data_IF_782860220270
#
_entry.id   IF_782860220270
#
_cell.length_a   1.000
_cell.length_b   1.000
_cell.length_c   1.000
_cell.angle_alpha   90.00
_cell.angle_beta   90.00
_cell.angle_gamma   90.00
#
_symmetry.space_group_name_H-M   'P 1'
#
loop_
_entity.id
_entity.type
_entity.pdbx_description
1 polymer ?
#
# COMPACT_ATOMS: atom_id res chain seq x y z
N UNK A 1 -13.00 7.55 -25.50
CA UNK A 1 -13.27 5.89 -24.15
C UNK A 1 -12.63 6.59 -23.08
N UNK A 2 -13.26 6.06 -22.12
CA UNK A 2 -12.64 6.25 -20.30
C UNK A 2 -11.14 5.69 -20.19
N UNK A 3 -10.47 6.63 -19.78
CA UNK A 3 -8.69 7.02 -19.75
C UNK A 3 -8.76 5.59 -19.07
N UNK A 4 -9.67 4.64 -17.87
CA UNK A 4 -9.29 4.66 -16.21
C UNK A 4 -9.67 2.85 -16.93
N UNK A 5 -9.06 1.81 -16.27
CA UNK A 5 -9.49 0.55 -16.08
C UNK A 5 -10.71 0.17 -15.25
N UNK A 6 -10.48 1.04 -14.23
CA UNK A 6 -11.84 0.23 -13.31
C UNK A 6 -11.73 -1.11 -12.49
N UNK A 7 -13.07 -2.14 -12.89
CA UNK A 7 -13.08 -3.31 -12.76
C UNK A 7 -13.06 -4.59 -13.68
N UNK A 8 -12.31 -3.72 -14.96
CA UNK A 8 -11.65 -4.44 -15.90
C UNK A 8 -10.94 -5.85 -15.58
N UNK A 9 -10.42 -6.06 -14.75
CA UNK A 9 -10.02 -7.18 -14.23
C UNK A 9 -10.31 -7.87 -13.12
N UNK A 10 -11.87 -7.67 -12.49
CA UNK A 10 -12.45 -8.02 -11.12
C UNK A 10 -12.43 -9.44 -11.58
N UNK A 11 -12.24 -10.45 -12.74
CA UNK A 11 -12.56 -11.67 -12.91
C UNK A 11 -11.62 -12.66 -12.72
N UNK A 12 -10.18 -12.04 -12.55
CA UNK A 12 -8.79 -12.16 -12.15
C UNK A 12 -8.75 -12.47 -10.13
N UNK A 13 -9.92 -12.42 -9.02
CA UNK A 13 -9.59 -11.96 -7.92
C UNK A 13 -10.51 -13.84 -7.81
N UNK A 14 -10.40 -14.28 -6.77
CA UNK A 14 -10.64 -15.58 -6.34
C UNK A 14 -10.27 -15.49 -4.73
N UNK A 15 -11.72 -16.55 -4.50
CA UNK A 15 -11.67 -16.84 -2.95
C UNK A 15 -10.33 -16.46 -2.19
N UNK A 16 -10.43 -16.07 -1.12
CA UNK A 16 -9.25 -16.05 -0.38
C UNK A 16 -8.49 -14.35 -0.59
N UNK A 17 -8.76 -13.98 -1.98
CA UNK A 17 -8.03 -12.77 -2.29
C UNK A 17 -8.54 -11.54 -0.99
N UNK A 18 -8.05 -10.73 -0.81
CA UNK A 18 -8.43 -9.64 0.12
C UNK A 18 -8.41 -8.11 -0.60
N UNK A 19 -9.27 -7.02 -0.59
CA UNK A 19 -9.38 -6.15 -0.64
C UNK A 19 -10.14 -5.19 0.29
N UNK A 20 -9.73 -3.41 0.03
CA UNK A 20 -9.38 -2.59 1.19
C UNK A 20 -10.42 -1.62 0.62
N UNK A 21 -11.13 -1.01 1.67
CA UNK A 21 -11.95 0.38 1.70
C UNK A 21 -11.43 1.26 2.51
N UNK A 22 -11.25 2.00 1.99
CA UNK A 22 -10.47 3.26 2.69
C UNK A 22 -11.93 4.86 2.59
N UNK A 23 -12.44 5.31 3.77
CA UNK A 23 -13.75 5.60 3.64
C UNK A 23 -13.41 6.93 5.20
N UNK A 24 -13.49 8.36 4.62
CA UNK A 24 -13.46 9.00 6.32
C UNK A 24 -12.06 9.16 6.67
N UNK A 25 -11.00 8.38 5.88
CA UNK A 25 -9.67 8.26 7.28
C UNK A 25 -9.77 6.77 7.97
N UNK A 26 -10.88 6.08 7.77
CA UNK A 26 -11.00 4.44 8.18
C UNK A 26 -10.55 3.42 7.15
N UNK A 27 -9.91 2.35 7.39
CA UNK A 27 -9.51 1.61 6.68
C UNK A 27 -10.44 0.20 7.25
N UNK A 28 -10.91 -0.22 6.04
CA UNK A 28 -11.61 -1.74 6.14
C UNK A 28 -11.12 -2.76 5.29
N UNK A 29 -10.90 -3.96 5.81
CA UNK A 29 -10.56 -5.21 4.80
C UNK A 29 -11.28 -5.78 4.41
N UNK A 30 -11.35 -6.41 3.51
CA UNK A 30 -12.27 -7.68 3.18
C UNK A 30 -11.72 -8.62 2.36
N UNK A 31 -11.67 -9.82 2.82
CA UNK A 31 -11.40 -11.41 1.80
C UNK A 31 -12.53 -11.43 1.42
N UNK A 32 -12.51 -12.18 -0.05
CA UNK A 32 -13.39 -12.82 -0.82
C UNK A 32 -13.59 -13.91 -0.35
N UNK A 33 -15.40 -14.12 0.02
CA UNK A 33 -15.58 -15.64 -0.20
C UNK A 33 -16.87 -16.21 -0.94
N UNK A 34 -17.31 -15.49 -1.86
CA UNK A 34 -18.04 -15.31 -3.39
C UNK A 34 -18.13 -14.97 -4.35
N UNK A 35 -18.34 -15.36 -5.40
CA UNK A 35 -18.34 -14.80 -6.72
C UNK A 35 -19.50 -15.37 -7.72
N UNK A 36 -19.87 -14.54 -7.77
CA UNK A 36 -21.20 -15.24 -8.51
C UNK A 36 -21.44 -13.87 -9.95
N UNK A 37 -22.30 -14.81 -11.10
CA UNK A 37 -23.25 -14.14 -11.77
C UNK A 37 -24.03 -14.38 -11.85
N UNK A 38 -24.85 -13.37 -12.25
CA UNK A 38 -26.36 -13.04 -12.33
C UNK A 38 -26.59 -12.35 -13.33
N UNK A 39 -28.02 -12.21 -13.70
CA UNK A 39 -29.08 -11.50 -14.29
C UNK A 39 -28.94 -9.72 -14.04
N UNK A 40 -29.22 -9.41 -15.12
CA UNK A 40 -29.13 -7.44 -14.52
C UNK A 40 -30.79 -7.32 -13.48
N UNK A 41 -31.55 -7.98 -13.53
CA UNK A 41 -32.45 -8.02 -12.77
C UNK A 41 -32.91 -8.76 -11.59
N UNK A 42 -31.91 -9.89 -11.14
CA UNK A 42 -32.16 -10.40 -10.11
C UNK A 42 -31.20 -9.51 -9.02
N UNK A 43 -31.99 -9.48 -8.23
CA UNK A 43 -31.82 -8.22 -6.96
C UNK A 43 -31.51 -8.89 -6.01
N UNK A 44 -31.53 -10.22 -5.54
CA UNK A 44 -32.31 -10.88 -4.38
C UNK A 44 -30.32 -10.78 -3.63
N UNK A 45 -29.28 -10.39 -4.13
CA UNK A 45 -28.08 -10.11 -3.23
C UNK A 45 -27.87 -8.99 -3.05
N UNK A 46 -28.50 -8.43 -3.50
CA UNK A 46 -28.29 -6.24 -2.67
C UNK A 46 -29.09 -6.49 -1.18
N UNK A 47 -30.28 -8.13 -0.76
CA UNK A 47 -30.66 -8.25 0.19
C UNK A 47 -30.07 -8.00 1.54
N UNK A 48 -30.05 -7.37 2.31
CA UNK A 48 -29.32 -7.36 3.96
C UNK A 48 -29.35 -8.84 4.60
N UNK A 49 -27.95 -9.41 4.36
CA UNK A 49 -27.87 -10.45 5.71
C UNK A 49 -27.63 -10.35 6.76
N UNK A 50 -28.57 -10.83 7.98
CA UNK A 50 -28.56 -10.58 9.28
C UNK A 50 -26.86 -11.12 9.85
N UNK A 51 -26.29 -10.02 10.94
CA UNK A 51 -25.01 -10.79 11.22
C UNK A 51 -23.93 -10.18 10.07
N UNK A 52 -23.82 -10.32 9.11
CA UNK A 52 -22.66 -10.06 8.21
C UNK A 52 -22.29 -8.61 8.18
N UNK A 53 -21.26 -8.85 7.68
CA UNK A 53 -20.38 -7.59 7.71
C UNK A 53 -19.73 -7.67 6.38
N UNK A 54 -20.34 -7.61 5.28
CA UNK A 54 -20.03 -7.18 3.79
C UNK A 54 -19.64 -6.61 2.51
N UNK A 55 -19.19 -6.41 2.08
CA UNK A 55 -19.07 -5.52 0.71
C UNK A 55 -19.19 -6.27 -1.23
N UNK A 56 -19.70 -5.72 -1.31
CA UNK A 56 -19.48 -6.87 -3.01
C UNK A 56 -19.00 -5.69 -4.64
N UNK A 57 -17.97 -6.36 -5.06
CA UNK A 57 -17.69 -5.30 -5.76
C UNK A 57 -18.75 -5.91 -7.05
N UNK A 58 -19.46 -5.03 -7.94
CA UNK A 58 -20.28 -5.15 -9.28
C UNK A 58 -19.50 -4.43 -10.21
N UNK A 59 -19.25 -5.75 -11.31
CA UNK A 59 -19.00 -4.67 -12.54
C UNK A 59 -19.72 -5.80 -13.93
N UNK A 60 -20.01 -5.53 -14.98
CA UNK A 60 -20.81 -5.54 -16.15
C UNK A 60 -19.94 -7.26 -16.45
N UNK A 61 -20.60 -8.24 -17.10
CA UNK A 61 -20.23 -9.41 -17.76
C UNK A 61 -21.29 -9.94 -19.04
N UNK A 62 -20.28 -10.84 -19.37
CA UNK A 62 -19.27 -11.04 -20.10
C UNK A 62 -18.50 -9.83 -20.52
N UNK A 63 -17.13 -9.34 -20.61
CA UNK A 63 -16.64 -7.94 -21.10
C UNK A 63 -16.77 -8.30 -22.43
N UNK A 64 -17.42 -6.97 -23.14
CA UNK A 64 -17.46 -6.29 -24.35
C UNK A 64 -19.63 -6.52 -24.71
N UNK A 65 -20.02 -7.35 -23.60
CA UNK A 65 -21.16 -8.12 -23.95
C UNK A 65 -22.07 -7.42 -22.66
N UNK A 66 -21.62 -7.49 -21.51
CA UNK A 66 -22.85 -6.86 -20.33
C UNK A 66 -23.93 -7.18 -20.63
N UNK A 67 -24.38 -8.62 -20.80
CA UNK A 67 -25.76 -8.98 -20.63
C UNK A 67 -25.59 -9.43 -19.15
N UNK A 68 -24.76 -9.67 -18.61
CA UNK A 68 -24.84 -10.17 -17.04
C UNK A 68 -23.73 -9.10 -15.72
N UNK A 69 -24.38 -9.66 -14.54
CA UNK A 69 -23.47 -8.86 -13.54
C UNK A 69 -22.63 -9.87 -12.64
N UNK A 70 -21.23 -9.66 -12.74
CA UNK A 70 -20.35 -10.05 -11.87
C UNK A 70 -20.13 -9.36 -10.52
N UNK A 71 -20.40 -10.71 -9.32
CA UNK A 71 -20.50 -10.28 -8.44
C UNK A 71 -18.90 -10.83 -7.95
N UNK A 72 -18.37 -9.70 -6.69
CA UNK A 72 -17.13 -9.94 -6.06
C UNK A 72 -17.79 -9.75 -4.69
N UNK A 73 -17.96 -10.73 -4.00
CA UNK A 73 -18.54 -10.37 -2.05
C UNK A 73 -17.16 -10.56 -1.71
N UNK A 74 -16.82 -9.92 -0.36
CA UNK A 74 -16.14 -10.37 0.43
C UNK A 74 -16.76 -9.64 2.23
N UNK A 75 -16.29 -10.69 2.50
CA UNK A 75 -16.76 -10.53 4.40
C UNK A 75 -15.42 -9.82 4.99
N UNK A 76 -16.13 -9.42 5.90
CA UNK A 76 -15.26 -8.34 6.72
C UNK A 76 -14.24 -9.37 7.49
N UNK A 77 -12.58 -8.73 7.48
CA UNK A 77 -11.67 -9.25 8.62
C UNK A 77 -10.80 -8.33 9.00
N UNK A 78 -10.47 -8.66 10.08
CA UNK A 78 -9.61 -7.42 10.56
C UNK A 78 -8.21 -7.39 9.95
N UNK A 79 -8.23 -5.87 10.38
CA UNK A 79 -7.51 -5.02 9.18
C UNK A 79 -5.87 -5.64 10.06
N UNK A 80 -5.20 -5.85 8.80
CA UNK A 80 -3.84 -6.35 9.14
C UNK A 80 -3.25 -4.94 10.35
N UNK A 81 -2.71 -5.22 11.10
CA UNK A 81 -2.46 -4.20 12.41
C UNK A 81 -0.98 -3.86 11.57
N UNK A 82 -0.63 -3.28 10.86
CA UNK A 82 0.36 -2.05 10.35
C UNK A 82 0.81 -1.56 11.58
N UNK A 83 1.72 -2.05 12.38
CA UNK A 83 2.09 -1.32 13.57
C UNK A 83 2.67 0.07 12.82
N UNK A 84 2.54 0.39 11.87
CA UNK A 84 2.93 1.85 11.15
C UNK A 84 1.93 2.15 10.09
N UNK A 85 0.50 1.86 10.25
CA UNK A 85 -0.61 2.98 10.15
C UNK A 85 -0.83 3.89 10.99
N UNK A 86 -0.12 4.69 11.37
CA UNK A 86 -0.05 6.37 11.91
C UNK A 86 0.44 7.47 10.86
N UNK A 87 0.95 6.65 9.95
CA UNK A 87 1.91 7.57 8.56
C UNK A 87 1.54 7.35 7.51
N UNK A 88 0.01 7.93 7.40
CA UNK A 88 -0.31 8.79 6.05
C UNK A 88 -0.16 10.02 5.63
N UNK A 89 0.35 10.58 6.68
CA UNK A 89 0.96 11.87 6.67
C UNK A 89 2.60 12.02 6.47
N UNK A 90 3.16 10.92 6.31
CA UNK A 90 4.89 11.10 6.23
C UNK A 90 5.59 9.78 4.98
N UNK A 91 4.49 9.50 4.15
CA UNK A 91 4.86 8.81 2.91
C UNK A 91 6.03 9.74 2.56
N UNK A 92 6.34 11.37 2.45
CA UNK A 92 7.26 11.90 1.46
C UNK A 92 8.91 12.21 2.78
N UNK A 93 8.66 11.39 3.72
CA UNK A 93 9.51 11.25 5.18
C UNK A 93 10.76 10.35 5.16
N UNK A 94 10.02 9.13 4.73
CA UNK A 94 11.22 8.07 4.91
C UNK A 94 12.25 7.97 3.39
N UNK A 95 11.93 7.63 2.83
CA UNK A 95 13.20 8.07 1.45
C UNK A 95 14.14 9.62 1.92
N UNK A 96 13.50 10.77 2.11
CA UNK A 96 14.49 11.44 2.37
C UNK A 96 15.67 11.32 3.80
N UNK A 97 14.92 10.63 4.94
CA UNK A 97 15.67 10.25 6.11
C UNK A 97 17.05 9.29 5.90
N UNK A 98 16.57 7.99 4.90
CA UNK A 98 17.76 7.13 4.35
C UNK A 98 18.79 7.91 3.84
N UNK A 99 18.32 8.86 3.13
CA UNK A 99 19.29 9.24 1.78
C UNK A 99 20.32 10.52 2.88
N UNK A 100 20.01 10.97 3.97
CA UNK A 100 20.38 12.01 5.12
C UNK A 100 21.94 11.32 5.54
N UNK A 101 20.48 9.78 6.31
CA UNK A 101 21.64 9.14 7.56
C UNK A 101 23.43 8.57 6.92
N UNK A 102 22.60 8.63 5.53
CA UNK A 102 24.06 8.07 4.37
C UNK A 102 25.08 8.72 4.51
N UNK A 103 24.51 10.14 4.18
CA UNK A 103 25.72 11.12 3.74
C UNK A 103 26.77 11.67 4.97
N UNK A 104 25.61 11.46 6.54
CA UNK A 104 26.42 12.16 7.42
C UNK A 104 27.33 11.03 8.13
N UNK A 105 27.48 9.76 7.72
CA UNK A 105 28.18 9.16 7.88
C UNK A 105 29.95 9.34 7.29
N UNK A 106 29.27 9.53 5.86
CA UNK A 106 30.61 10.11 5.15
C UNK A 106 31.57 11.38 5.50
N UNK A 107 30.73 12.36 5.72
CA UNK A 107 30.96 13.80 6.34
C UNK A 107 32.00 13.52 7.54
N UNK A 108 31.55 12.51 8.38
CA UNK A 108 32.15 12.59 10.12
C UNK A 108 33.29 11.18 9.58
N UNK A 109 33.11 10.78 8.41
CA UNK A 109 34.70 10.16 8.07
C UNK A 109 35.73 10.91 7.67
N UNK A 110 34.88 11.95 6.79
CA UNK A 110 36.13 12.69 5.95
C UNK A 110 36.88 13.63 7.27
N UNK A 111 36.10 14.35 7.82
CA UNK A 111 36.34 15.01 8.94
C UNK A 111 37.71 14.39 9.53
N UNK A 112 37.31 13.49 10.37
CA UNK A 112 38.10 12.47 11.28
C UNK A 112 39.69 12.38 9.96
N UNK A 113 39.49 12.01 9.22
CA UNK A 113 40.74 12.07 8.25
C UNK A 113 41.54 13.50 7.82
N UNK A 114 40.81 14.28 8.13
CA UNK A 114 41.78 15.42 7.93
C UNK A 114 42.36 15.93 9.53
N UNK A 115 41.66 15.84 10.06
CA UNK A 115 41.90 16.06 11.50
C UNK A 115 43.12 15.12 11.95
N UNK A 116 43.44 14.17 11.48
CA UNK A 116 43.92 12.97 11.63
C UNK A 116 45.13 13.38 10.96
N UNK A 117 45.25 13.26 9.61
CA UNK A 117 46.40 14.33 8.72
C UNK A 117 47.05 15.50 9.48
N UNK A 118 45.73 16.56 9.83
CA UNK A 118 46.68 17.87 10.58
C UNK A 118 47.12 17.33 11.82
N UNK A 119 46.88 16.91 12.70
CA UNK A 119 47.83 15.83 13.81
C UNK A 119 49.09 15.61 13.13
N UNK A 120 49.29 14.72 11.86
CA UNK A 120 50.50 13.68 11.63
C UNK A 120 51.37 14.97 11.25
N UNK A 121 51.09 16.09 10.30
CA UNK A 121 51.78 17.23 10.01
C UNK A 121 52.08 17.84 10.68
N UNK A 122 51.28 18.60 11.92
CA UNK A 122 51.85 19.19 13.31
C UNK A 122 53.10 18.66 14.15
N UNK A 123 52.55 17.24 14.33
CA UNK A 123 53.64 16.08 14.94
C UNK A 123 55.24 15.89 13.88
N UNK A 124 55.13 15.92 12.53
CA UNK A 124 56.52 16.25 11.73
C UNK A 124 57.37 17.71 11.78
N UNK A 125 56.07 19.34 11.67
CA UNK A 125 57.13 19.94 11.80
C UNK A 125 57.91 20.14 13.34
N UNK A 126 57.10 19.75 14.15
CA UNK A 126 58.11 19.81 15.43
C UNK A 126 59.20 18.83 15.79
N UNK A 127 59.44 17.69 14.70
CA UNK A 127 60.29 16.94 15.09
C UNK A 127 61.88 17.43 14.18
N UNK A 128 61.52 18.58 13.53
CA UNK A 128 62.29 19.28 12.33
C UNK A 128 63.19 20.84 12.94
N UNK A 129 62.47 20.73 14.47
CA UNK A 129 63.06 22.30 15.22
C UNK A 129 63.72 21.37 15.99
#
# INVERSE_FOLDING_TARGET
MPSAKMFRDLDELKQGDRFIVQVLGETYTYEVNEIDVVEPHQTEWLDMEENKEQVTLLTCDPYMINTHRMLVTGERVENETDTNIDNESNASEKDEKSFIKTYTLWILLAVIITILIFLIVKRRKKKQD
#
